data_IF_628565254507
#
_entry.id   IF_628565254507
#
_cell.length_a   1.000
_cell.length_b   1.000
_cell.length_c   1.000
_cell.angle_alpha   90.00
_cell.angle_beta   90.00
_cell.angle_gamma   90.00
#
_symmetry.space_group_name_H-M   'P 1'
#
loop_
_entity.id
_entity.type
_entity.pdbx_description
1 polymer ?
#
# COMPACT_ATOMS: atom_id res chain seq x y z
N UNK A 1 -25.24 -82.98 65.16
CA UNK A 1 -24.74 -81.70 65.65
C UNK A 1 -24.87 -81.18 63.92
N UNK A 2 -24.74 -80.01 64.01
CA UNK A 2 -25.43 -79.51 62.59
C UNK A 2 -24.23 -78.28 62.38
N UNK A 3 -23.52 -77.86 61.52
CA UNK A 3 -22.23 -77.01 61.27
C UNK A 3 -23.10 -76.35 60.26
N UNK A 4 -23.34 -75.15 60.66
CA UNK A 4 -24.45 -74.15 60.17
C UNK A 4 -22.92 -73.09 59.26
N UNK A 5 -23.13 -73.41 57.89
CA UNK A 5 -22.20 -72.03 57.27
C UNK A 5 -22.93 -71.04 56.71
N UNK A 6 -21.88 -69.80 56.83
CA UNK A 6 -22.73 -68.40 56.53
C UNK A 6 -22.03 -68.16 55.38
N UNK A 7 -22.46 -67.88 54.19
CA UNK A 7 -21.91 -67.57 52.96
C UNK A 7 -21.81 -66.05 52.92
N UNK A 8 -20.57 -64.61 53.29
CA UNK A 8 -20.78 -63.80 53.24
C UNK A 8 -20.58 -63.05 51.67
N UNK A 9 -22.19 -62.56 51.15
CA UNK A 9 -22.11 -62.03 49.91
C UNK A 9 -21.59 -60.72 49.97
N UNK A 10 -20.01 -60.73 49.19
CA UNK A 10 -19.22 -59.74 49.00
C UNK A 10 -19.69 -58.58 47.77
N UNK A 11 -20.43 -57.53 47.94
CA UNK A 11 -20.98 -56.67 47.29
C UNK A 11 -19.57 -55.47 46.88
N UNK A 12 -19.29 -56.23 45.48
CA UNK A 12 -18.57 -54.92 44.72
C UNK A 12 -19.00 -53.45 44.73
N UNK A 13 -18.84 -52.82 45.37
CA UNK A 13 -19.27 -51.36 44.78
C UNK A 13 -17.97 -51.05 43.59
N UNK A 14 -18.56 -50.76 42.79
CA UNK A 14 -18.08 -50.36 41.42
C UNK A 14 -18.00 -48.74 41.21
N UNK A 15 -16.81 -48.29 41.97
CA UNK A 15 -16.98 -46.60 41.84
C UNK A 15 -16.78 -45.97 40.18
N UNK A 16 -18.26 -46.20 39.54
CA UNK A 16 -17.92 -45.31 38.54
C UNK A 16 -17.25 -43.65 38.70
N UNK A 17 -15.95 -43.36 38.01
CA UNK A 17 -15.52 -42.48 38.30
C UNK A 17 -16.26 -41.76 36.71
N UNK A 18 -16.50 -40.38 37.00
CA UNK A 18 -17.10 -39.23 36.20
C UNK A 18 -15.73 -39.28 34.91
N UNK A 19 -16.19 -39.67 33.71
CA UNK A 19 -15.25 -39.47 32.66
C UNK A 19 -15.70 -37.98 32.50
N UNK A 20 -14.62 -37.22 32.86
CA UNK A 20 -14.56 -35.28 32.42
C UNK A 20 -14.65 -35.30 30.84
N UNK A 21 -15.84 -34.95 30.23
CA UNK A 21 -15.77 -34.40 29.14
C UNK A 21 -15.12 -33.36 28.39
N UNK A 22 -14.08 -33.67 28.03
CA UNK A 22 -13.46 -32.08 27.28
C UNK A 22 -14.07 -31.84 26.59
N UNK A 23 -15.24 -30.29 26.18
CA UNK A 23 -15.81 -29.75 25.15
C UNK A 23 -14.43 -28.98 24.77
N UNK A 24 -13.82 -28.89 23.19
CA UNK A 24 -12.91 -27.99 22.50
C UNK A 24 -14.02 -27.08 22.03
N UNK A 25 -13.60 -26.41 21.79
CA UNK A 25 -14.08 -24.56 21.17
C UNK A 25 -13.62 -24.22 20.13
N UNK A 26 -13.39 -24.73 18.98
CA UNK A 26 -12.18 -24.14 17.85
C UNK A 26 -13.29 -22.54 17.28
N UNK A 27 -12.43 -22.25 17.19
CA UNK A 27 -12.55 -20.39 16.50
C UNK A 27 -11.41 -20.38 15.30
N UNK A 28 -11.87 -19.82 14.20
CA UNK A 28 -11.41 -19.74 12.96
C UNK A 28 -11.61 -18.35 12.36
N UNK A 29 -10.93 -17.79 11.85
CA UNK A 29 -11.16 -16.82 11.11
C UNK A 29 -9.99 -16.68 10.06
N UNK A 30 -10.67 -16.15 8.27
CA UNK A 30 -9.88 -15.99 7.41
C UNK A 30 -9.63 -14.45 7.15
N UNK A 31 -8.13 -14.11 7.07
CA UNK A 31 -7.78 -13.20 6.46
C UNK A 31 -7.81 -12.94 4.96
N UNK A 32 -8.32 -12.11 3.99
CA UNK A 32 -8.04 -11.99 3.00
C UNK A 32 -7.06 -11.11 2.44
N UNK A 33 -6.00 -10.72 1.48
CA UNK A 33 -5.12 -9.68 1.24
C UNK A 33 -5.98 -8.55 0.96
N UNK A 34 -5.76 -7.56 1.26
CA UNK A 34 -6.44 -6.39 1.23
C UNK A 34 -5.55 -5.24 1.37
N UNK A 35 -5.80 -4.27 0.18
CA UNK A 35 -4.95 -2.90 0.07
C UNK A 35 -5.48 -1.90 -0.41
N UNK A 36 -5.40 -0.33 0.37
CA UNK A 36 -6.25 0.90 0.00
C UNK A 36 -4.88 1.83 -0.35
N UNK A 37 -5.00 2.25 -1.72
CA UNK A 37 -4.11 3.43 -1.62
C UNK A 37 -4.36 5.03 -1.45
N UNK A 38 -4.17 5.60 -1.18
CA UNK A 38 -4.58 7.06 -0.72
C UNK A 38 -4.26 8.18 -1.84
N UNK A 39 -5.00 9.32 -1.45
CA UNK A 39 -4.93 10.57 -2.36
C UNK A 39 -4.10 11.20 -2.09
N UNK A 40 -3.47 11.83 -2.43
CA UNK A 40 -2.41 12.96 -2.61
C UNK A 40 -2.59 14.38 -3.12
N UNK A 41 -2.19 15.59 -2.88
CA UNK A 41 -2.19 16.80 -3.61
C UNK A 41 -0.82 17.22 -3.63
N UNK A 42 0.07 17.35 -4.65
CA UNK A 42 0.95 17.68 -4.79
C UNK A 42 1.37 19.12 -5.36
N UNK A 43 1.85 19.78 -4.47
CA UNK A 43 2.47 21.43 -4.51
C UNK A 43 3.48 21.43 -5.00
N UNK A 44 3.35 21.96 -6.44
CA UNK A 44 5.21 22.01 -7.08
C UNK A 44 5.34 22.87 -7.09
N UNK A 45 6.90 23.93 -5.89
CA UNK A 45 7.10 25.25 -5.78
C UNK A 45 6.35 25.62 -5.15
N UNK A 46 5.93 25.89 -3.98
CA UNK A 46 4.80 27.05 -3.46
C UNK A 46 4.77 28.74 -3.76
N UNK A 47 5.95 28.65 -4.50
CA UNK A 47 5.97 29.83 -4.92
C UNK A 47 5.73 30.21 -5.87
N UNK A 48 5.78 29.26 -7.05
CA UNK A 48 5.42 29.00 -8.58
C UNK A 48 6.56 28.41 -9.12
N UNK A 49 6.29 28.10 -10.39
CA UNK A 49 7.19 27.77 -11.11
C UNK A 49 7.24 28.68 -11.94
N UNK A 50 8.69 29.15 -12.14
CA UNK A 50 10.02 30.19 -12.33
C UNK A 50 9.84 29.50 -14.13
N UNK A 51 9.23 30.40 -14.88
CA UNK A 51 9.71 30.27 -16.72
C UNK A 51 11.08 29.77 -16.46
N UNK A 52 11.32 28.48 -17.42
CA UNK A 52 12.63 28.10 -17.80
C UNK A 52 13.22 27.57 -16.66
N UNK A 53 12.73 27.71 -15.82
CA UNK A 53 13.63 26.78 -14.39
C UNK A 53 13.20 25.35 -14.42
N UNK A 54 14.08 24.55 -13.92
CA UNK A 54 13.75 22.71 -13.51
C UNK A 54 13.36 22.97 -11.66
N UNK A 55 12.27 22.07 -11.69
CA UNK A 55 11.47 22.27 -10.68
C UNK A 55 11.28 20.66 -10.20
N UNK A 56 11.69 20.33 -9.02
CA UNK A 56 11.76 19.03 -8.13
C UNK A 56 10.86 19.25 -7.65
N UNK A 57 10.38 17.99 -6.80
CA UNK A 57 9.22 17.95 -5.65
C UNK A 57 10.14 16.09 -5.27
N UNK A 58 9.99 16.08 -4.05
CA UNK A 58 10.63 14.78 -3.30
C UNK A 58 9.86 14.58 -1.92
N UNK A 59 9.56 15.38 -1.70
CA UNK A 59 9.02 15.46 -0.07
C UNK A 59 7.58 15.35 -0.01
N UNK A 60 6.82 15.04 -1.20
CA UNK A 60 5.59 14.55 -0.89
C UNK A 60 5.54 13.16 -1.00
N UNK A 61 4.31 12.48 0.04
CA UNK A 61 4.07 10.96 0.36
C UNK A 61 2.74 10.99 -0.06
N UNK A 62 2.70 9.85 -0.31
CA UNK A 62 1.27 8.94 -0.59
C UNK A 62 0.85 7.72 0.33
N UNK A 63 0.03 7.86 1.25
CA UNK A 63 -0.17 6.05 1.87
C UNK A 63 -0.70 5.01 1.12
N UNK A 64 -0.17 4.03 0.91
CA UNK A 64 -0.41 2.55 0.91
C UNK A 64 -1.13 2.25 1.84
N UNK A 65 -2.23 1.16 2.13
CA UNK A 65 -2.39 0.66 3.20
C UNK A 65 -2.74 -0.76 3.11
N UNK A 66 -1.92 -1.90 3.52
CA UNK A 66 -2.42 -3.02 3.45
C UNK A 66 -2.29 -4.02 4.55
N UNK A 67 -2.76 -5.39 4.22
CA UNK A 67 -2.32 -6.09 5.20
C UNK A 67 -1.18 -6.56 5.24
N UNK A 68 -0.19 -7.20 6.56
CA UNK A 68 0.77 -7.90 6.63
C UNK A 68 0.84 -8.88 5.30
N UNK A 69 1.95 -8.92 4.83
CA UNK A 69 2.35 -10.15 3.99
C UNK A 69 1.48 -10.01 2.64
N UNK A 70 1.07 -8.60 2.50
CA UNK A 70 0.07 -8.54 1.24
C UNK A 70 1.43 -8.57 0.31
N UNK A 71 1.26 -9.10 -0.87
CA UNK A 71 1.89 -8.66 -2.42
C UNK A 71 1.34 -7.81 -3.19
N UNK A 72 1.92 -6.65 -3.49
CA UNK A 72 1.02 -5.92 -3.94
C UNK A 72 2.22 -4.58 -4.83
N UNK A 73 1.80 -4.22 -5.87
CA UNK A 73 2.35 -3.70 -7.02
C UNK A 73 1.42 -2.31 -7.54
N UNK A 74 1.87 -1.02 -7.71
CA UNK A 74 1.24 0.17 -8.27
C UNK A 74 1.99 0.50 -9.19
N UNK A 75 0.67 0.78 -10.49
CA UNK A 75 0.66 1.28 -11.78
C UNK A 75 0.15 2.32 -11.61
N UNK A 76 0.74 3.89 -12.37
CA UNK A 76 0.04 5.38 -12.50
C UNK A 76 0.16 5.07 -14.23
N UNK A 77 -1.47 5.53 -14.10
CA UNK A 77 -1.77 6.08 -15.80
C UNK A 77 -0.81 7.34 -15.59
N UNK A 78 -1.24 7.96 -17.63
CA UNK A 78 -0.41 8.75 -17.67
C UNK A 78 -0.86 10.30 -17.51
N UNK A 79 -2.16 10.22 -16.63
CA UNK A 79 -2.62 11.45 -16.38
C UNK A 79 -3.76 11.75 -17.20
N UNK A 80 -4.59 12.91 -16.55
CA UNK A 80 -5.72 13.37 -17.48
C UNK A 80 -5.66 13.84 -18.69
N UNK A 81 -4.68 14.72 -18.40
CA UNK A 81 -3.79 15.79 -19.56
C UNK A 81 -2.82 15.41 -20.34
N UNK A 82 -2.66 14.00 -20.44
CA UNK A 82 -1.57 13.47 -21.14
C UNK A 82 -1.16 13.54 -22.55
N UNK A 83 -0.17 13.46 -23.19
CA UNK A 83 -0.15 13.41 -24.67
C UNK A 83 0.79 12.30 -25.24
N UNK A 84 0.16 11.00 -25.39
CA UNK A 84 1.01 9.90 -25.28
C UNK A 84 1.48 9.75 -23.95
N UNK A 85 2.91 9.10 -24.03
CA UNK A 85 3.19 8.60 -22.34
C UNK A 85 3.23 9.89 -21.68
N UNK A 86 3.58 11.04 -21.98
CA UNK A 86 4.21 12.61 -21.61
C UNK A 86 3.18 12.91 -20.53
N UNK A 87 2.71 12.92 -19.61
CA UNK A 87 2.42 14.10 -18.41
C UNK A 87 2.15 15.14 -18.74
N UNK A 88 1.06 15.98 -18.26
CA UNK A 88 1.31 17.56 -18.39
C UNK A 88 0.15 18.11 -17.26
N UNK A 89 0.60 18.96 -16.77
CA UNK A 89 -0.61 20.06 -16.00
C UNK A 89 -1.35 20.59 -16.99
N UNK A 90 -2.19 20.98 -17.38
CA UNK A 90 -3.00 21.63 -17.74
C UNK A 90 -3.69 23.21 -17.02
N UNK A 91 -3.59 24.16 -18.03
CA UNK A 91 -4.12 25.47 -17.18
C UNK A 91 -5.73 25.51 -17.09
N UNK A 92 -6.13 25.58 -16.10
CA UNK A 92 -7.59 25.89 -15.58
C UNK A 92 -7.95 26.81 -16.71
N UNK A 93 -7.47 28.17 -16.81
CA UNK A 93 -8.40 29.26 -18.05
C UNK A 93 -7.76 29.22 -19.43
N UNK A 94 -6.84 28.11 -20.04
CA UNK A 94 -6.01 28.47 -21.25
C UNK A 94 -5.65 27.06 -21.43
N UNK A 95 -5.35 26.57 -23.13
CA UNK A 95 -4.82 25.62 -23.40
C UNK A 95 -3.23 25.02 -23.22
N UNK A 96 -2.74 26.09 -22.28
CA UNK A 96 -1.62 25.77 -21.98
C UNK A 96 -1.13 24.74 -21.18
N UNK A 97 0.04 24.22 -21.53
CA UNK A 97 0.27 22.94 -20.56
C UNK A 97 1.53 23.11 -19.90
N UNK A 98 2.08 22.46 -18.94
CA UNK A 98 3.35 22.48 -18.63
C UNK A 98 3.74 20.77 -18.07
N UNK A 99 5.07 20.39 -19.30
CA UNK A 99 5.44 19.16 -18.95
C UNK A 99 5.08 18.36 -17.46
N UNK A 100 5.74 17.26 -17.38
CA UNK A 100 6.59 17.07 -15.53
C UNK A 100 7.02 15.70 -15.87
N UNK A 101 7.33 14.66 -15.31
CA UNK A 101 7.97 13.47 -14.90
C UNK A 101 7.11 13.07 -13.65
N UNK A 102 7.07 12.00 -13.14
CA UNK A 102 6.71 11.48 -12.32
C UNK A 102 7.11 9.77 -12.15
N UNK A 103 8.49 9.79 -11.53
CA UNK A 103 9.33 9.00 -11.35
C UNK A 103 8.97 8.34 -10.27
N UNK A 104 9.29 6.76 -10.82
CA UNK A 104 9.47 5.68 -9.47
C UNK A 104 10.57 5.91 -8.47
N UNK A 105 10.17 5.89 -7.13
CA UNK A 105 10.29 5.63 -5.94
C UNK A 105 11.83 4.48 -6.42
N UNK A 106 12.65 4.57 -5.22
CA UNK A 106 13.45 3.72 -4.88
C UNK A 106 13.27 2.74 -4.88
N UNK A 107 13.82 1.45 -4.43
CA UNK A 107 13.14 0.35 -3.48
C UNK A 107 12.37 0.13 -2.78
N UNK A 108 11.51 0.10 -2.37
CA UNK A 108 10.68 0.21 -1.41
C UNK A 108 10.96 -0.90 0.11
N UNK A 109 10.96 -0.13 1.61
CA UNK A 109 11.94 -0.84 2.49
C UNK A 109 10.53 -1.23 3.98
N UNK A 110 10.23 -1.97 4.37
CA UNK A 110 9.83 -1.62 5.70
C UNK A 110 10.42 -1.17 7.21
N UNK A 111 9.61 -0.18 7.12
CA UNK A 111 10.63 0.87 8.24
C UNK A 111 11.82 1.58 7.55
N UNK A 112 12.46 1.71 6.64
CA UNK A 112 13.78 1.84 5.68
C UNK A 112 12.91 3.38 5.51
N UNK A 113 14.27 4.78 4.94
CA UNK A 113 13.63 5.58 4.40
C UNK A 113 13.74 5.41 2.59
N UNK A 114 11.98 5.41 2.78
CA UNK A 114 11.76 5.31 1.10
C UNK A 114 12.13 6.73 0.56
N UNK A 115 13.02 6.49 -0.63
CA UNK A 115 13.30 7.84 -1.30
C UNK A 115 13.28 8.00 -2.61
N UNK A 116 12.95 9.32 -3.57
CA UNK A 116 13.56 9.36 -4.64
C UNK A 116 14.48 9.15 -5.17
N UNK A 117 14.67 8.24 -6.62
CA UNK A 117 15.78 8.46 -7.50
C UNK A 117 16.10 10.09 -7.66
N UNK A 118 17.84 10.04 -8.08
CA UNK A 118 17.93 11.07 -9.13
C UNK A 118 16.95 11.37 -9.95
N UNK A 119 16.71 12.62 -10.02
CA UNK A 119 15.31 13.14 -11.33
C UNK A 119 15.94 13.74 -12.32
N UNK A 120 15.34 13.59 -13.45
CA UNK A 120 14.43 12.59 -13.98
C UNK A 120 14.86 11.13 -13.81
N UNK A 121 14.37 10.08 -13.20
CA UNK A 121 14.30 8.66 -12.78
C UNK A 121 13.50 7.85 -13.98
N UNK A 122 13.48 6.33 -13.81
CA UNK A 122 12.43 5.96 -14.33
C UNK A 122 11.26 6.10 -14.30
N UNK A 123 10.32 6.46 -15.47
CA UNK A 123 9.02 6.72 -15.11
C UNK A 123 7.34 6.17 -14.87
N UNK A 124 7.36 6.37 -13.54
CA UNK A 124 6.12 5.51 -12.52
C UNK A 124 4.73 5.69 -14.02
N UNK A 125 4.64 4.45 -14.74
CA UNK A 125 3.44 4.33 -15.23
C UNK A 125 2.96 2.85 -15.47
N UNK A 126 1.96 2.27 -16.77
CA UNK A 126 1.52 0.90 -16.73
C UNK A 126 2.81 0.19 -16.90
N UNK A 127 3.79 0.14 -17.61
CA UNK A 127 4.58 -0.56 -18.25
C UNK A 127 5.97 -0.98 -17.00
N UNK A 128 6.14 0.19 -16.20
CA UNK A 128 7.24 0.59 -15.53
C UNK A 128 6.77 0.52 -13.76
N UNK A 129 5.98 -0.14 -13.51
CA UNK A 129 5.27 -0.36 -11.83
C UNK A 129 6.16 -0.31 -10.60
N UNK A 130 5.65 0.06 -9.69
CA UNK A 130 6.40 0.05 -8.68
C UNK A 130 5.32 -1.09 -7.50
N UNK A 131 6.77 -2.48 -7.29
CA UNK A 131 6.39 -3.21 -5.90
C UNK A 131 6.38 -2.19 -4.87
N UNK A 132 5.57 -3.23 -3.96
CA UNK A 132 5.48 -2.67 -2.58
C UNK A 132 5.11 -3.33 -1.53
N UNK A 133 5.71 -4.99 -2.26
CA UNK A 133 5.72 -6.08 -1.79
C UNK A 133 6.64 -5.63 0.11
N UNK A 134 7.15 -5.55 -0.49
CA UNK A 134 8.50 -5.53 0.68
C UNK A 134 8.13 -3.97 2.12
N UNK A 135 6.88 -3.50 1.67
CA UNK A 135 6.59 -3.17 2.75
C UNK A 135 5.36 -3.48 3.99
N UNK A 136 5.48 -4.37 3.53
CA UNK A 136 4.26 -5.60 4.20
C UNK A 136 4.78 -6.96 4.83
N UNK A 137 5.53 -6.70 4.67
CA UNK A 137 7.05 -8.11 5.17
C UNK A 137 6.47 -8.14 7.09
N UNK A 138 6.75 -7.20 7.73
CA UNK A 138 6.53 -7.23 9.10
C UNK A 138 5.28 -6.95 9.36
N UNK A 139 5.06 -5.57 9.44
CA UNK A 139 3.75 -5.23 9.15
C UNK A 139 2.77 -4.88 8.77
N UNK A 140 1.46 -4.65 8.79
CA UNK A 140 0.44 -4.16 8.09
C UNK A 140 0.32 -2.93 8.36
N UNK A 141 -0.63 -2.33 8.16
CA UNK A 141 -0.98 -0.74 8.23
C UNK A 141 -0.70 0.02 6.78
N UNK A 142 -0.96 1.63 7.11
CA UNK A 142 -0.62 2.56 6.18
C UNK A 142 0.97 2.82 5.99
N UNK A 143 1.74 2.72 5.13
CA UNK A 143 2.93 2.85 5.03
C UNK A 143 3.26 4.08 3.70
N UNK A 144 4.26 5.04 3.93
CA UNK A 144 4.33 5.77 3.10
C UNK A 144 5.22 5.83 1.70
N UNK A 145 4.44 5.91 0.95
CA UNK A 145 5.47 5.94 -0.62
C UNK A 145 5.65 7.58 -1.12
N UNK A 146 6.79 7.49 -1.47
CA UNK A 146 7.72 8.79 -1.88
C UNK A 146 6.49 9.32 -3.46
N UNK A 147 6.61 10.64 -3.49
CA UNK A 147 5.92 11.25 -4.48
C UNK A 147 7.11 11.63 -5.31
N UNK A 148 8.11 11.22 -6.65
CA UNK A 148 8.78 11.75 -7.39
C UNK A 148 8.69 12.72 -8.18
N UNK A 149 8.21 13.93 -8.33
CA UNK A 149 8.27 14.62 -9.41
C UNK A 149 9.30 15.47 -9.90
N UNK A 150 9.34 15.51 -11.37
CA UNK A 150 9.83 16.19 -11.94
C UNK A 150 9.10 17.24 -13.26
N UNK A 151 9.95 18.65 -12.95
CA UNK A 151 9.43 19.55 -14.46
C UNK A 151 10.50 20.19 -15.10
N UNK A 152 10.78 19.87 -16.06
CA UNK A 152 12.06 19.82 -17.15
C UNK A 152 12.12 21.39 -16.87
N UNK A 153 13.47 22.36 -17.21
CA UNK A 153 13.46 23.13 -17.48
C UNK A 153 13.04 23.44 -18.94
N UNK A 154 13.37 24.89 -19.41
CA UNK A 154 13.07 25.62 -20.27
C UNK A 154 11.28 25.77 -21.35
N UNK A 155 10.34 25.81 -20.01
CA UNK A 155 9.25 25.95 -20.34
C UNK A 155 8.86 27.19 -19.82
N UNK A 156 8.05 27.83 -20.71
CA UNK A 156 7.32 29.46 -20.68
C UNK A 156 6.61 29.74 -20.35
N UNK A 157 5.42 28.81 -19.62
CA UNK A 157 4.36 28.68 -19.58
C UNK A 157 3.51 30.06 -19.19
N UNK A 158 2.45 30.80 -19.50
CA UNK A 158 1.57 31.45 -18.74
C UNK A 158 1.21 31.40 -17.48
N UNK A 159 1.17 32.26 -17.00
CA UNK A 159 0.88 33.03 -15.56
C UNK A 159 -0.55 32.21 -15.35
N UNK A 160 -1.17 31.61 -14.21
CA UNK A 160 -1.70 30.39 -13.80
C UNK A 160 -1.76 29.56 -13.31
N UNK A 161 -2.61 28.72 -12.64
CA UNK A 161 -2.76 27.72 -11.86
C UNK A 161 -3.35 26.17 -12.97
N UNK A 162 -2.20 25.32 -12.44
CA UNK A 162 -1.80 24.18 -13.53
C UNK A 162 -2.02 22.75 -12.87
N UNK A 163 -2.80 22.28 -13.31
CA UNK A 163 -3.13 20.81 -12.44
C UNK A 163 -3.23 19.68 -13.69
N UNK A 164 -3.52 18.27 -13.08
CA UNK A 164 -3.62 16.98 -13.68
C UNK A 164 -4.31 16.03 -12.53
N UNK A 165 -4.63 14.97 -13.23
CA UNK A 165 -4.93 13.86 -12.00
C UNK A 165 -4.47 12.82 -12.44
N UNK A 166 -3.65 12.16 -12.03
CA UNK A 166 -2.84 10.82 -12.04
C UNK A 166 -3.62 9.65 -11.32
N UNK A 167 -4.29 8.72 -11.52
CA UNK A 167 -4.87 7.68 -11.38
C UNK A 167 -3.55 6.42 -10.86
N UNK A 168 -4.16 6.12 -9.68
CA UNK A 168 -3.31 4.75 -9.28
C UNK A 168 -4.28 3.67 -9.99
N UNK A 169 -3.61 2.26 -10.05
CA UNK A 169 -4.20 1.04 -10.26
C UNK A 169 -3.32 -0.13 -9.20
N UNK A 170 -4.37 -0.64 -8.19
CA UNK A 170 -3.53 -1.68 -7.22
C UNK A 170 -3.55 -2.91 -8.04
N UNK A 171 -2.59 -3.83 -8.15
CA UNK A 171 -2.64 -5.59 -7.92
C UNK A 171 -2.33 -5.96 -6.44
N UNK A 172 -3.03 -6.83 -6.15
CA UNK A 172 -3.17 -7.54 -5.12
C UNK A 172 -3.26 -8.84 -5.23
N UNK A 173 -2.03 -9.87 -5.06
CA UNK A 173 -2.01 -11.26 -5.18
C UNK A 173 -1.48 -12.07 -3.75
#
# INVERSE_FOLDING_TARGET
MKKLGILGAGALLALALPLAASAQITVSATVVSACTFGSATVTLNGAGIAAGTAVTNTASTVNLTCNKGATVTVALNNGANATGTQKRLRSGVTTNYITYNLSRPNALVDGGPNTCPGLPGTEWNAANTVSATSLFVTTGGPKPIPICISVPAAQYPQAGTYTDTVTATLTVT
#
